data_IF_473279256364
#
_entry.id   IF_473279256364
#
_cell.length_a   1.000
_cell.length_b   1.000
_cell.length_c   1.000
_cell.angle_alpha   90.00
_cell.angle_beta   90.00
_cell.angle_gamma   90.00
#
_symmetry.space_group_name_H-M   'P 1'
#
loop_
_entity.id
_entity.type
_entity.pdbx_description
1 polymer ?
#
# COMPACT_ATOMS: atom_id res chain seq x y z
N UNK A 1 -9.78 9.03 -12.93
CA UNK A 1 -10.13 8.38 -11.61
C UNK A 1 -11.35 7.13 -11.89
N UNK A 2 -12.37 7.73 -11.56
CA UNK A 2 -13.87 6.16 -11.63
C UNK A 2 -14.00 6.06 -12.00
N UNK A 3 -13.80 6.63 -13.78
CA UNK A 3 -14.62 6.05 -15.17
C UNK A 3 -13.64 5.33 -15.41
N UNK A 4 -12.15 5.65 -15.29
CA UNK A 4 -10.95 4.53 -15.94
C UNK A 4 -11.12 3.51 -14.78
N UNK A 5 -11.64 3.11 -13.74
CA UNK A 5 -11.79 2.33 -13.29
C UNK A 5 -12.60 1.58 -13.63
N UNK A 6 -14.35 2.28 -13.78
CA UNK A 6 -15.08 1.31 -14.34
C UNK A 6 -15.27 0.87 -15.56
N UNK A 7 -14.28 1.49 -16.54
CA UNK A 7 -13.45 0.40 -17.73
C UNK A 7 -13.07 -0.45 -17.40
N UNK A 8 -11.60 -0.34 -16.65
CA UNK A 8 -11.24 -1.73 -16.54
C UNK A 8 -11.75 -2.51 -15.38
N UNK A 9 -12.81 -2.40 -14.81
CA UNK A 9 -13.29 -3.39 -13.95
C UNK A 9 -14.77 -3.79 -14.62
N UNK A 10 -15.27 -2.94 -16.33
CA UNK A 10 -16.18 -3.66 -16.77
C UNK A 10 -16.74 -5.54 -16.87
N UNK A 11 -18.10 -5.64 -16.10
CA UNK A 11 -18.32 -6.82 -16.06
C UNK A 11 -17.99 -7.80 -14.56
N UNK A 12 -17.25 -7.33 -14.12
CA UNK A 12 -17.50 -7.02 -12.77
C UNK A 12 -17.79 -6.50 -11.94
N UNK A 13 -19.48 -7.18 -11.25
CA UNK A 13 -20.30 -6.55 -10.53
C UNK A 13 -19.92 -5.88 -8.87
N UNK A 14 -19.26 -7.34 -8.83
CA UNK A 14 -18.37 -6.61 -7.31
C UNK A 14 -17.43 -5.73 -6.71
N UNK A 15 -16.54 -5.05 -8.15
CA UNK A 15 -15.89 -4.22 -8.22
C UNK A 15 -16.80 -2.97 -8.66
N UNK A 16 -17.94 -3.15 -9.38
CA UNK A 16 -18.29 -1.89 -10.10
C UNK A 16 -19.25 -1.21 -8.70
N UNK A 17 -19.71 -2.18 -7.45
CA UNK A 17 -20.26 -1.57 -6.28
C UNK A 17 -19.66 -0.90 -5.77
N UNK A 18 -18.43 -1.40 -5.62
CA UNK A 18 -17.28 -1.00 -4.72
C UNK A 18 -16.60 0.72 -5.31
N UNK A 19 -16.89 0.39 -7.02
CA UNK A 19 -16.50 2.00 -7.49
C UNK A 19 -17.72 3.05 -7.18
N UNK A 20 -19.12 2.31 -7.10
CA UNK A 20 -20.42 3.65 -6.75
C UNK A 20 -20.35 3.51 -5.36
N UNK A 21 -20.15 2.61 -4.50
CA UNK A 21 -19.66 2.86 -2.74
C UNK A 21 -18.51 4.22 -2.86
N UNK A 22 -17.24 4.10 -3.55
CA UNK A 22 -16.39 5.09 -3.30
C UNK A 22 -16.86 6.38 -4.01
N UNK A 23 -17.41 6.29 -4.87
CA UNK A 23 -17.53 7.81 -5.55
C UNK A 23 -18.50 8.23 -4.92
N UNK A 24 -19.52 8.02 -3.95
CA UNK A 24 -20.71 8.83 -3.91
C UNK A 24 -20.22 8.55 -2.00
N UNK A 25 -19.60 7.63 -0.79
CA UNK A 25 -19.06 7.46 -0.12
C UNK A 25 -17.52 7.99 0.33
N UNK A 26 -16.57 8.21 -0.54
CA UNK A 26 -15.29 8.68 -0.11
C UNK A 26 -15.49 9.88 0.25
N UNK A 27 -14.20 10.25 1.68
CA UNK A 27 -13.65 11.53 1.74
C UNK A 27 -11.72 11.05 2.01
N UNK A 28 -11.52 12.46 1.79
CA UNK A 28 -9.99 12.16 1.98
C UNK A 28 -9.95 11.55 3.39
N UNK A 29 -10.69 12.19 4.48
CA UNK A 29 -10.01 11.44 6.05
C UNK A 29 -10.45 9.85 5.69
N UNK A 30 -10.87 8.98 5.41
CA UNK A 30 -11.16 7.88 4.91
C UNK A 30 -10.06 7.21 4.12
N UNK A 31 -9.01 7.73 3.49
CA UNK A 31 -8.26 7.34 2.50
C UNK A 31 -7.73 6.01 2.94
N UNK A 32 -6.88 5.81 4.53
CA UNK A 32 -6.20 4.91 4.93
C UNK A 32 -7.81 3.30 4.87
N UNK A 33 -9.08 4.08 5.42
CA UNK A 33 -9.87 3.08 5.79
C UNK A 33 -10.17 1.91 4.25
N UNK A 34 -10.25 3.09 2.92
CA UNK A 34 -10.26 2.85 1.86
C UNK A 34 -8.98 1.76 0.91
N UNK A 35 -8.16 2.07 1.52
CA UNK A 35 -7.00 1.25 1.09
C UNK A 35 -6.91 0.37 1.74
N UNK A 36 -7.32 -0.12 3.03
CA UNK A 36 -6.98 -1.75 3.64
C UNK A 36 -8.18 -2.20 3.44
N UNK A 37 -9.59 -1.99 2.82
CA UNK A 37 -10.41 -2.01 2.26
C UNK A 37 -9.98 -2.87 0.71
N UNK A 38 -10.24 -4.47 0.56
CA UNK A 38 -10.13 -5.33 -0.51
C UNK A 38 -11.39 -4.76 -1.72
N UNK A 39 -10.58 -3.65 -1.99
CA UNK A 39 -11.85 -2.99 -2.88
C UNK A 39 -10.95 -2.55 -4.38
N UNK A 40 -11.51 -1.97 -5.22
CA UNK A 40 -10.69 -1.93 -6.21
C UNK A 40 -9.66 -1.03 -6.45
N UNK A 41 -9.54 0.06 -5.43
CA UNK A 41 -8.08 0.72 -5.01
C UNK A 41 -7.35 0.26 -4.52
N UNK A 42 -7.14 -0.33 -3.52
CA UNK A 42 -6.25 -1.02 -2.74
C UNK A 42 -5.46 -1.70 -4.01
N UNK A 43 -6.04 -2.09 -4.64
CA UNK A 43 -5.62 -3.37 -5.73
C UNK A 43 -5.02 -2.65 -6.86
N UNK A 44 -5.33 -1.33 -7.28
CA UNK A 44 -5.16 -1.00 -8.61
C UNK A 44 -4.20 0.21 -7.93
N UNK A 45 -3.87 0.51 -6.83
CA UNK A 45 -3.03 1.43 -5.82
C UNK A 45 -1.66 0.36 -5.85
N UNK A 46 -1.65 -0.81 -5.41
CA UNK A 46 -0.63 -1.93 -5.32
C UNK A 46 -0.28 -2.25 -6.44
N UNK A 47 -1.26 -2.22 -7.46
CA UNK A 47 -0.21 -2.84 -8.75
C UNK A 47 -0.04 -1.88 -9.18
N UNK A 48 0.17 -0.20 -9.52
CA UNK A 48 0.49 0.75 -9.81
C UNK A 48 2.21 0.80 -9.03
N UNK A 49 1.78 1.02 -7.63
CA UNK A 49 3.49 0.74 -6.78
C UNK A 49 4.33 -0.28 -7.19
N UNK A 50 3.92 -1.82 -7.23
CA UNK A 50 4.54 -2.93 -7.75
C UNK A 50 4.77 -2.95 -9.62
N UNK A 51 4.33 -2.25 -9.73
CA UNK A 51 4.69 -2.26 -11.58
C UNK A 51 5.60 -0.89 -12.01
N UNK A 52 6.01 0.09 -10.77
CA UNK A 52 5.98 1.41 -11.23
C UNK A 52 5.13 2.12 -12.23
N UNK A 53 3.97 1.68 -12.40
CA UNK A 53 3.21 2.22 -13.04
C UNK A 53 2.95 4.00 -13.22
N UNK A 54 3.61 4.59 -14.15
CA UNK A 54 4.09 6.24 -13.88
C UNK A 54 2.20 6.51 -14.33
N UNK A 55 1.67 5.81 -15.19
CA UNK A 55 -0.10 6.52 -15.67
C UNK A 55 -0.97 6.37 -14.71
N UNK A 56 -0.78 5.00 -13.89
CA UNK A 56 -1.76 4.14 -13.31
C UNK A 56 -1.98 5.05 -11.74
N UNK A 57 -0.53 5.63 -11.31
CA UNK A 57 0.42 6.58 -10.55
C UNK A 57 -0.50 7.89 -10.44
N UNK A 58 -0.45 8.40 -11.52
CA UNK A 58 -0.72 9.98 -11.61
C UNK A 58 -2.14 9.58 -11.80
N UNK A 59 -3.08 8.62 -12.44
CA UNK A 59 -4.54 8.62 -12.18
C UNK A 59 -5.20 8.22 -10.49
N UNK A 60 -4.37 8.15 -9.86
CA UNK A 60 -4.58 8.07 -8.42
C UNK A 60 -4.11 9.07 -7.32
N UNK A 61 -3.33 10.18 -8.19
CA UNK A 61 -2.54 10.65 -7.44
C UNK A 61 -3.53 11.26 -6.37
N UNK A 62 -4.59 12.36 -6.85
CA UNK A 62 -5.66 12.66 -6.02
C UNK A 62 -5.65 11.46 -4.09
N UNK A 63 -6.37 10.08 -4.83
CA UNK A 63 -6.18 9.47 -3.79
C UNK A 63 -4.61 9.54 -2.94
N UNK A 64 -3.79 9.14 -3.42
CA UNK A 64 -2.33 9.00 -3.08
C UNK A 64 -1.91 10.15 -2.21
N UNK A 65 -2.36 11.48 -2.80
CA UNK A 65 -1.89 12.47 -2.07
C UNK A 65 -2.91 12.59 -0.69
N UNK A 66 -4.28 12.40 -0.38
CA UNK A 66 -5.29 11.99 0.73
C UNK A 66 -4.58 10.88 1.28
N UNK A 67 -3.96 9.64 0.72
CA UNK A 67 -3.56 8.75 1.58
C UNK A 67 -2.15 9.09 2.33
N UNK A 68 -1.29 9.66 1.86
CA UNK A 68 0.07 10.16 2.29
C UNK A 68 0.19 11.16 3.65
N UNK A 69 -0.89 12.34 3.41
CA UNK A 69 -1.75 12.91 4.33
C UNK A 69 -2.35 12.39 5.65
N UNK A 70 -3.29 11.10 5.33
CA UNK A 70 -3.66 10.60 6.21
C UNK A 70 -2.74 9.38 7.44
N UNK A 71 -1.93 8.91 6.43
CA UNK A 71 -0.60 8.14 7.01
C UNK A 71 0.32 10.11 7.54
N UNK A 72 0.77 10.58 6.92
CA UNK A 72 1.50 11.64 7.85
C UNK A 72 0.85 11.76 9.41
N UNK A 73 -0.21 12.40 9.27
CA UNK A 73 -1.24 12.80 10.48
C UNK A 73 -1.22 11.19 11.43
N UNK A 74 -1.10 10.04 11.09
CA UNK A 74 -1.13 8.95 11.95
C UNK A 74 -0.12 8.53 12.76
N UNK A 75 1.50 8.83 11.79
CA UNK A 75 2.30 9.20 11.85
C UNK A 75 2.95 9.81 13.08
N UNK A 76 2.04 11.24 13.22
CA UNK A 76 2.35 12.15 13.67
C UNK A 76 2.05 11.90 14.93
N UNK A 77 0.40 11.12 15.20
CA UNK A 77 0.40 11.05 16.42
C UNK A 77 1.27 10.04 16.82
N UNK A 78 1.59 8.71 16.60
CA UNK A 78 2.32 7.77 17.28
C UNK A 78 3.61 8.29 17.48
N UNK A 79 4.67 9.56 16.90
CA UNK A 79 5.73 10.27 17.19
C UNK A 79 5.50 11.24 18.61
N UNK A 80 3.98 11.65 18.95
CA UNK A 80 3.49 12.30 20.22
C UNK A 80 3.55 11.28 21.22
N UNK A 81 3.63 9.99 21.21
CA UNK A 81 3.28 8.97 22.20
C UNK A 81 4.52 8.36 22.70
N UNK A 82 4.45 8.08 24.07
CA UNK A 82 4.93 7.60 24.64
C UNK A 82 6.08 6.60 24.15
N UNK A 83 5.52 5.83 23.57
CA UNK A 83 6.01 4.15 22.33
C UNK A 83 7.05 5.09 21.32
N UNK A 84 8.38 5.07 21.75
CA UNK A 84 9.64 5.92 20.48
C UNK A 84 9.38 4.99 18.95
N UNK A 85 9.44 3.52 20.06
CA UNK A 85 9.78 2.24 19.31
C UNK A 85 8.90 1.48 18.35
N UNK A 86 8.69 1.50 17.22
CA UNK A 86 7.81 0.30 16.79
C UNK A 86 8.18 -0.46 16.01
N UNK A 87 8.26 -1.41 16.72
CA UNK A 87 8.82 -2.79 15.98
C UNK A 87 7.96 -3.33 15.42
N UNK A 88 7.52 -3.81 14.24
CA UNK A 88 7.04 -4.40 12.39
C UNK A 88 7.61 -5.53 12.14
N UNK A 89 6.92 -6.54 12.20
CA UNK A 89 6.98 -7.64 11.38
C UNK A 89 6.09 -7.93 10.19
N UNK A 90 7.01 -8.34 8.84
CA UNK A 90 6.60 -8.07 7.80
C UNK A 90 7.02 -10.15 7.34
N UNK A 91 6.41 -10.74 7.29
CA UNK A 91 6.49 -11.97 6.15
C UNK A 91 7.00 -11.70 4.87
N UNK A 92 8.08 -12.56 4.97
CA UNK A 92 8.23 -12.33 3.18
C UNK A 92 7.96 -13.95 2.63
N UNK A 93 7.97 -13.71 1.55
CA UNK A 93 8.38 -15.56 0.80
C UNK A 93 9.60 -15.78 0.08
N UNK A 94 10.28 -16.63 0.00
CA UNK A 94 11.46 -16.36 -0.10
C UNK A 94 11.71 -18.07 -1.06
N UNK A 95 12.48 -18.54 -2.10
CA UNK A 95 12.45 -19.26 -2.86
C UNK A 95 13.98 -20.05 -1.63
N UNK A 96 14.13 -21.57 -1.57
CA UNK A 96 15.29 -21.81 -0.52
C UNK A 96 16.32 -21.41 -1.06
N UNK A 97 17.06 -20.90 -2.49
CA UNK A 97 18.30 -20.73 -2.88
C UNK A 97 18.41 -19.25 -2.13
N UNK A 98 16.70 -18.21 -2.59
CA UNK A 98 17.44 -16.53 -2.15
C UNK A 98 17.48 -17.03 -0.71
N UNK A 99 16.58 -17.80 0.26
CA UNK A 99 17.20 -18.15 1.78
C UNK A 99 18.13 -18.29 2.23
N UNK A 100 19.09 -19.13 1.44
CA UNK A 100 20.57 -19.63 1.44
C UNK A 100 21.44 -18.38 1.54
N UNK A 101 20.97 -17.38 0.30
CA UNK A 101 21.53 -16.48 0.12
C UNK A 101 21.74 -15.52 0.96
N UNK A 102 20.80 -15.10 1.51
CA UNK A 102 20.22 -14.71 2.76
C UNK A 102 21.16 -14.68 3.79
N UNK A 103 21.07 -16.27 4.09
CA UNK A 103 21.95 -16.75 5.69
C UNK A 103 23.39 -16.48 5.28
N UNK A 104 24.16 -16.59 3.94
CA UNK A 104 25.28 -16.76 3.42
C UNK A 104 26.12 -14.70 3.58
N UNK A 105 25.12 -14.15 3.09
CA UNK A 105 24.85 -12.74 3.37
C UNK A 105 25.13 -12.04 4.35
N UNK A 106 24.24 -12.63 5.80
CA UNK A 106 23.79 -12.26 6.74
C UNK A 106 25.35 -12.70 7.48
N UNK A 107 25.42 -13.67 7.51
CA UNK A 107 27.10 -14.48 8.36
C UNK A 107 27.99 -13.41 7.93
N UNK A 108 28.40 -13.11 6.81
CA UNK A 108 29.55 -12.64 6.41
C UNK A 108 29.61 -11.21 6.74
N UNK A 109 28.22 -10.66 7.38
CA UNK A 109 27.87 -9.02 7.83
C UNK A 109 28.42 -8.80 8.97
N UNK A 110 28.34 -10.23 10.41
CA UNK A 110 28.62 -10.59 11.15
C UNK A 110 30.40 -10.61 11.63
N UNK A 111 31.09 -10.45 10.59
CA UNK A 111 32.44 -10.88 10.64
C UNK A 111 33.37 -9.68 10.50
N UNK A 112 33.22 -8.81 10.02
CA UNK A 112 33.83 -7.37 10.07
C UNK A 112 33.31 -6.22 11.56
N UNK A 113 32.84 -6.57 12.35
CA UNK A 113 32.67 -5.74 13.83
C UNK A 113 33.28 -6.78 14.57
N UNK A 114 34.09 -7.12 14.76
CA UNK A 114 34.86 -7.11 16.40
C UNK A 114 36.43 -6.39 15.66
#
# INVERSE_FOLDING_TARGET
MIQACREYYDGNTNEMKFIDDFEENYRSEDAIVWYLKRSFVSKLITKALRTQDIDLSYTFRFFIDDLTENFRHEHEKLLSSKEKMLNAYRGVKFSKEEFDKLQENYFHKWIFFY
#
